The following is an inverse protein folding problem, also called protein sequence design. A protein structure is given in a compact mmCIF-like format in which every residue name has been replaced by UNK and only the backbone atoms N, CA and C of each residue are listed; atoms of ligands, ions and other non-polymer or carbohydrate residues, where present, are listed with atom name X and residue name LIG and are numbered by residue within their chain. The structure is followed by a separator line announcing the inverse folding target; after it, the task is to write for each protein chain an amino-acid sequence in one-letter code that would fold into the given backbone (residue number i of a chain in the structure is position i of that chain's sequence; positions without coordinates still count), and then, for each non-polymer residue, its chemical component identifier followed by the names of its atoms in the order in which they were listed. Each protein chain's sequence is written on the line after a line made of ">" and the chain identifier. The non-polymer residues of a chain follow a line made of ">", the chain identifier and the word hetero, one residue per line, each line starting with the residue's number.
data_IF_122314478831
#
_entry.id   IF_122314478831
#
_cell.length_a   1.000
_cell.length_b   1.000
_cell.length_c   1.000
_cell.angle_alpha   90.00
_cell.angle_beta   90.00
_cell.angle_gamma   90.00
#
_symmetry.space_group_name_H-M   'P 1'
#
loop_
_entity.id
_entity.type
_entity.pdbx_description
1 polymer ?
#
# COMPACT_ATOMS: atom_id res chain seq x y z
N UNK A 1 -14.50 1.51 39.24
CA UNK A 1 -14.26 0.93 38.44
C UNK A 1 -14.03 1.33 36.45
N UNK A 2 -12.79 1.75 36.59
CA UNK A 2 -12.05 2.50 35.24
C UNK A 2 -10.82 1.85 34.86
N UNK A 3 -9.97 1.10 35.98
CA UNK A 3 -8.88 1.02 35.87
C UNK A 3 -8.12 -0.94 35.56
N UNK A 4 -9.57 -1.40 35.36
CA UNK A 4 -9.54 -3.01 34.74
C UNK A 4 -9.63 -2.99 33.60
N UNK A 5 -10.37 -2.37 32.78
CA UNK A 5 -10.62 -2.18 31.75
C UNK A 5 -9.00 -2.39 30.75
N UNK A 6 -8.26 -1.16 30.97
CA UNK A 6 -6.94 -0.98 30.27
C UNK A 6 -5.66 -2.01 30.49
N UNK A 7 -5.74 -2.91 31.54
CA UNK A 7 -5.07 -4.09 31.29
C UNK A 7 -5.69 -5.47 30.62
N UNK A 8 -7.29 -5.52 30.50
CA UNK A 8 -7.33 -6.11 29.39
C UNK A 8 -6.97 -5.91 27.87
N UNK A 9 -6.80 -4.98 27.66
CA UNK A 9 -6.62 -4.16 26.21
C UNK A 9 -5.14 -4.79 26.01
N UNK A 10 -3.96 -4.15 27.10
CA UNK A 10 -2.63 -4.61 26.80
C UNK A 10 -2.46 -6.46 27.04
N UNK A 11 -3.08 -7.02 27.35
CA UNK A 11 -3.00 -8.24 27.33
C UNK A 11 -3.68 -9.08 25.98
N UNK A 12 -4.44 -8.31 25.09
CA UNK A 12 -4.91 -9.09 23.95
C UNK A 12 -4.16 -8.24 22.67
N UNK A 13 -3.48 -7.21 22.74
CA UNK A 13 -2.72 -6.44 22.31
C UNK A 13 -1.03 -6.83 22.07
N UNK A 14 -0.59 -7.84 23.36
CA UNK A 14 0.73 -8.17 23.10
C UNK A 14 0.72 -9.69 22.30
N UNK A 15 -0.25 -10.33 21.97
CA UNK A 15 -0.10 -11.72 21.31
C UNK A 15 0.23 -10.65 19.93
N UNK A 16 -0.35 -10.07 19.45
CA UNK A 16 -0.73 -9.38 18.07
C UNK A 16 0.35 -8.82 17.53
N UNK A 17 0.87 -8.04 18.43
CA UNK A 17 2.07 -7.41 18.26
C UNK A 17 3.34 -8.11 17.78
N UNK A 18 3.24 -9.36 19.02
CA UNK A 18 4.32 -10.25 18.88
C UNK A 18 4.25 -11.16 17.95
N UNK A 19 2.64 -11.10 17.14
CA UNK A 19 2.65 -12.50 15.43
C UNK A 19 2.99 -11.52 14.49
N UNK A 20 3.06 -9.75 14.65
CA UNK A 20 3.28 -9.00 13.27
C UNK A 20 4.83 -8.65 13.53
N UNK A 21 5.16 -8.54 14.66
CA UNK A 21 6.86 -8.76 14.48
C UNK A 21 7.57 -9.70 14.17
N UNK A 22 7.34 -11.20 14.73
CA UNK A 22 6.88 -12.53 14.38
C UNK A 22 7.84 -12.37 12.91
N UNK A 23 6.56 -11.97 12.31
CA UNK A 23 6.52 -12.31 10.98
C UNK A 23 6.67 -11.30 10.07
N UNK A 24 6.98 -9.81 10.58
CA UNK A 24 8.27 -9.30 10.07
C UNK A 24 9.66 -9.55 9.89
N UNK A 25 9.97 -9.73 11.04
CA UNK A 25 11.34 -11.06 11.85
C UNK A 25 11.59 -12.15 10.48
N UNK A 26 10.54 -12.72 10.36
CA UNK A 26 10.84 -14.14 9.32
C UNK A 26 10.69 -13.72 7.79
N UNK A 27 10.28 -12.33 7.50
CA UNK A 27 10.41 -11.95 6.47
C UNK A 27 12.08 -11.46 5.78
N UNK A 28 12.19 -10.90 7.20
CA UNK A 28 13.56 -10.03 7.00
C UNK A 28 14.77 -11.63 6.63
N UNK A 29 14.71 -12.54 7.55
CA UNK A 29 15.67 -13.57 7.96
C UNK A 29 15.40 -14.67 6.34
N UNK A 30 14.03 -14.69 6.31
CA UNK A 30 13.82 -15.01 4.73
C UNK A 30 15.20 -15.01 3.47
N UNK A 31 14.84 -13.11 3.74
CA UNK A 31 14.75 -12.89 2.52
C UNK A 31 16.98 -12.71 2.73
N UNK A 32 17.83 -12.01 3.92
CA UNK A 32 18.70 -12.65 4.25
C UNK A 32 19.40 -13.79 3.99
N UNK A 33 18.87 -15.13 4.26
CA UNK A 33 19.18 -16.30 3.74
C UNK A 33 18.54 -16.58 1.89
N UNK A 34 17.79 -15.84 1.28
CA UNK A 34 17.91 -16.42 0.11
C UNK A 34 18.67 -15.26 -0.77
N UNK A 35 19.54 -14.44 -0.32
CA UNK A 35 21.09 -13.93 -0.63
C UNK A 35 21.93 -14.11 -0.14
N UNK A 36 22.08 -14.97 0.92
CA UNK A 36 23.11 -15.82 1.27
C UNK A 36 23.45 -16.98 0.15
N UNK A 37 21.87 -17.77 -0.43
CA UNK A 37 21.96 -19.07 -0.85
C UNK A 37 22.35 -18.45 -2.46
N UNK A 38 21.84 -17.30 -2.73
CA UNK A 38 21.77 -17.04 -4.25
C UNK A 38 23.47 -16.29 -4.25
N UNK A 39 24.38 -16.67 -3.35
CA UNK A 39 25.31 -15.70 -3.25
C UNK A 39 25.63 -14.15 -3.55
N UNK A 40 24.20 -13.18 -2.79
CA UNK A 40 24.71 -11.70 -3.52
C UNK A 40 25.23 -11.28 -2.07
N UNK A 41 25.97 -10.22 -2.60
CA UNK A 41 26.21 -9.49 -1.40
C UNK A 41 25.37 -9.20 -0.56
N UNK A 42 25.21 -8.92 1.10
CA UNK A 42 23.82 -8.00 1.80
C UNK A 42 24.36 -6.88 1.84
N UNK A 43 25.19 -6.29 1.00
CA UNK A 43 25.52 -4.90 0.73
C UNK A 43 24.28 -4.39 -0.25
N UNK A 44 23.72 -5.54 -1.28
CA UNK A 44 22.93 -5.26 -2.84
C UNK A 44 21.24 -5.59 -1.69
N UNK A 45 20.92 -6.22 -0.51
CA UNK A 45 20.15 -5.66 0.62
C UNK A 45 20.11 -4.66 1.35
N UNK A 46 20.89 -4.25 2.14
CA UNK A 46 20.94 -3.17 2.64
C UNK A 46 21.08 -1.82 2.39
N UNK A 47 21.98 -1.55 1.52
CA UNK A 47 21.91 -0.25 0.92
C UNK A 47 20.69 0.33 -0.36
N UNK A 48 20.78 1.53 -0.30
CA UNK A 48 20.10 2.09 -0.95
C UNK A 48 19.85 1.78 -2.77
N UNK A 49 18.80 1.16 -3.40
CA UNK A 49 19.11 0.87 -4.76
C UNK A 49 19.53 2.21 -5.56
N UNK A 50 19.63 3.31 -5.48
CA UNK A 50 20.13 4.64 -5.76
C UNK A 50 21.92 4.17 -5.57
N UNK A 51 22.17 4.21 -4.52
CA UNK A 51 23.42 4.02 -4.45
C UNK A 51 24.16 2.51 -4.81
N UNK A 52 23.80 1.57 -4.94
CA UNK A 52 23.69 0.25 -5.62
C UNK A 52 24.23 0.06 -7.27
N UNK A 53 22.59 1.01 -7.55
CA UNK A 53 23.12 0.81 -9.04
C UNK A 53 24.10 2.50 -9.18
N UNK A 54 24.28 2.72 -8.76
CA UNK A 54 25.28 4.01 -9.47
C UNK A 54 24.47 5.26 -9.95
N UNK A 55 23.28 5.10 -9.65
CA UNK A 55 22.63 6.11 -10.78
C UNK A 55 22.30 7.61 -9.88
N UNK A 56 21.41 8.41 -10.54
CA UNK A 56 21.29 9.89 -9.84
C UNK A 56 20.68 9.74 -8.53
N UNK A 57 20.91 10.46 -7.55
CA UNK A 57 20.94 10.63 -6.42
C UNK A 57 19.03 11.29 -6.22
N UNK A 58 18.46 11.64 -7.14
CA UNK A 58 17.05 12.24 -7.85
C UNK A 58 16.08 10.93 -8.09
N UNK A 59 16.57 10.16 -8.56
CA UNK A 59 16.00 8.28 -9.13
C UNK A 59 15.32 7.70 -8.18
N UNK A 60 13.81 7.82 -8.81
CA UNK A 60 12.77 7.24 -7.50
C UNK A 60 12.92 7.85 -6.61
N UNK A 61 12.76 9.21 -6.62
CA UNK A 61 12.29 10.39 -5.50
C UNK A 61 10.53 10.23 -5.59
N UNK A 62 9.85 10.22 -6.52
CA UNK A 62 8.64 10.76 -7.07
C UNK A 62 8.22 9.25 -6.59
N UNK A 63 8.38 8.11 -6.74
CA UNK A 63 8.22 7.15 -6.65
C UNK A 63 8.01 6.80 -5.00
N UNK A 64 9.23 7.24 -4.40
CA UNK A 64 9.14 7.04 -2.60
C UNK A 64 8.45 7.94 -2.22
N UNK A 65 8.30 9.10 -2.57
CA UNK A 65 7.02 10.48 -2.12
C UNK A 65 5.49 9.81 -2.66
N UNK A 66 5.54 9.13 -3.26
CA UNK A 66 4.03 8.62 -4.06
C UNK A 66 4.09 7.25 -3.05
N UNK A 67 4.84 6.57 -2.35
CA UNK A 67 4.56 5.75 -1.16
C UNK A 67 4.71 6.31 -0.10
N UNK A 68 5.24 6.93 0.39
CA UNK A 68 4.63 7.34 1.67
C UNK A 68 3.33 8.25 1.73
N UNK A 69 3.17 9.16 0.75
CA UNK A 69 1.94 9.82 0.90
C UNK A 69 0.43 8.56 0.54
N UNK A 70 0.95 7.37 -0.20
CA UNK A 70 -0.31 6.21 -0.28
C UNK A 70 -0.18 5.62 1.20
N UNK A 71 1.03 5.27 1.85
CA UNK A 71 1.13 4.78 3.19
C UNK A 71 0.41 5.45 4.10
N UNK A 72 -0.03 6.61 4.23
CA UNK A 72 -0.38 7.64 4.87
C UNK A 72 -1.98 7.78 4.88
N UNK A 73 -2.10 7.78 3.84
CA UNK A 73 -3.56 7.58 3.62
C UNK A 73 -4.41 6.24 3.81
N UNK A 74 -3.49 5.27 3.63
CA UNK A 74 -4.11 4.02 4.12
C UNK A 74 -4.00 4.18 5.86
N UNK A 75 -3.24 4.59 6.00
CA UNK A 75 -3.07 4.53 7.53
C UNK A 75 -4.10 5.33 8.08
N UNK A 76 -4.78 6.73 7.86
CA UNK A 76 -5.73 7.42 8.11
C UNK A 76 -7.26 6.81 7.34
N UNK A 77 -7.23 6.14 6.58
CA UNK A 77 -8.45 5.16 6.34
C UNK A 77 -8.30 4.20 7.17
N UNK A 78 -7.53 3.86 8.21
CA UNK A 78 -7.85 2.26 8.72
C UNK A 78 -8.12 3.27 10.17
N UNK A 79 -7.28 4.77 10.76
CA UNK A 79 -7.63 4.71 11.82
C UNK A 79 -8.61 5.63 11.80
N UNK A 80 -9.20 5.74 10.80
CA UNK A 80 -11.19 6.36 10.48
C UNK A 80 -11.90 5.57 10.92
N UNK A 81 -11.53 4.46 10.31
CA UNK A 81 -12.29 2.84 10.51
C UNK A 81 -12.59 2.21 11.84
N UNK A 82 -11.62 2.67 12.81
CA UNK A 82 -11.61 2.48 14.02
C UNK A 82 -11.99 3.82 14.79
N UNK A 83 -11.72 4.64 14.55
CA UNK A 83 -13.08 6.19 14.97
C UNK A 83 -14.85 5.84 14.51
N UNK A 84 -15.12 5.32 13.79
CA UNK A 84 -16.56 4.75 13.06
C UNK A 84 -16.99 3.59 14.14
N UNK A 85 -18.05 4.17 15.07
CA UNK A 85 -18.77 3.59 15.94
C UNK A 85 -19.39 1.80 15.44
N UNK A 86 -19.32 0.87 16.30
CA UNK A 86 -19.67 -0.85 15.78
C UNK A 86 -21.22 -0.98 15.84
N UNK A 87 -21.55 0.52 15.21
CA UNK A 87 -22.87 0.28 15.46
C UNK A 87 -23.53 -0.30 13.89
N UNK A 88 -24.69 -1.65 13.46
CA UNK A 88 -25.25 -1.85 11.96
C UNK A 88 -25.45 -0.74 11.32
N UNK A 89 -25.69 0.18 11.85
CA UNK A 89 -26.30 1.84 10.35
C UNK A 89 -24.86 2.15 10.01
N UNK A 90 -23.67 2.38 11.25
CA UNK A 90 -22.51 2.74 10.44
C UNK A 90 -21.13 1.41 9.90
N UNK A 91 -21.90 0.51 10.05
CA UNK A 91 -20.91 -0.51 9.01
C UNK A 91 -20.50 -0.26 7.98
N UNK A 92 -21.39 0.18 6.73
CA UNK A 92 -21.14 0.18 5.78
C UNK A 92 -20.32 1.45 5.16
N UNK A 93 -19.92 2.78 6.36
CA UNK A 93 -19.05 4.09 6.42
C UNK A 93 -17.50 3.25 6.87
N UNK A 94 -17.87 2.59 8.08
CA UNK A 94 -16.49 1.46 8.15
C UNK A 94 -15.95 0.24 7.48
N UNK A 95 -16.74 -0.05 6.50
CA UNK A 95 -16.62 -0.96 5.33
C UNK A 95 -15.58 -0.31 4.44
N UNK A 96 -16.30 0.93 4.05
CA UNK A 96 -15.86 1.61 2.85
C UNK A 96 -14.34 2.24 3.63
N UNK A 97 -13.93 2.80 4.35
CA UNK A 97 -13.08 3.03 5.02
C UNK A 97 -11.81 2.09 4.81
N UNK A 98 -12.37 1.00 5.22
CA UNK A 98 -10.96 -0.61 5.17
C UNK A 98 -10.96 -1.15 3.72
N UNK A 99 -12.01 -0.56 2.68
CA UNK A 99 -12.13 -1.09 1.48
C UNK A 99 -11.12 -0.25 0.59
N UNK A 100 -10.97 1.08 0.87
CA UNK A 100 -10.40 2.03 0.40
C UNK A 100 -8.44 2.00 1.28
N UNK A 101 -8.55 1.85 2.34
CA UNK A 101 -7.33 1.85 2.85
C UNK A 101 -6.41 0.08 2.35
N UNK A 102 -7.10 -0.68 2.37
CA UNK A 102 -6.72 -2.28 1.78
C UNK A 102 -6.20 -1.68 0.39
N UNK A 103 -6.95 -1.13 -0.41
CA UNK A 103 -6.73 -1.19 -1.73
C UNK A 103 -5.67 -0.37 -2.27
N UNK A 104 -5.43 0.71 -1.26
CA UNK A 104 -4.01 2.30 -1.08
C UNK A 104 -2.58 0.98 -0.93
N UNK A 105 -2.92 0.08 0.34
CA UNK A 105 -1.98 -0.03 0.83
C UNK A 105 -1.56 -1.48 -0.12
N UNK A 106 -2.54 -1.99 -1.14
CA UNK A 106 -2.31 -3.28 -1.25
C UNK A 106 -1.38 -2.39 -3.13
N UNK A 107 -1.81 -1.53 -3.65
CA UNK A 107 -1.32 -0.74 -4.75
C UNK A 107 -0.02 -0.39 -4.00
N UNK A 108 0.04 0.54 -2.82
CA UNK A 108 1.51 1.02 -2.59
C UNK A 108 2.46 -0.27 -2.59
N UNK A 109 2.18 -1.34 -1.87
CA UNK A 109 3.29 -2.58 -1.53
C UNK A 109 3.29 -3.40 -3.06
N UNK A 110 2.74 -3.30 -4.01
CA UNK A 110 2.87 -3.81 -5.42
C UNK A 110 3.68 -2.47 -5.58
N UNK A 111 3.74 -1.33 -6.21
CA UNK A 111 4.83 -0.48 -6.55
C UNK A 111 5.94 -0.40 -5.89
N UNK A 112 6.12 -0.90 -4.15
CA UNK A 112 7.14 -0.36 -3.68
C UNK A 112 8.54 -1.52 -3.84
N UNK A 113 7.71 -2.84 -3.89
CA UNK A 113 8.19 -3.99 -4.06
C UNK A 113 7.89 -4.69 -5.59
N UNK A 114 7.76 -3.88 -6.81
CA UNK A 114 8.02 -3.21 -8.06
C UNK A 114 7.23 -4.90 -8.29
N UNK A 115 6.23 -5.67 -7.68
CA UNK A 115 5.25 -6.84 -7.84
C UNK A 115 4.66 -6.60 -9.66
N UNK A 116 3.83 -6.04 -9.86
CA UNK A 116 3.57 -5.69 -10.75
C UNK A 116 4.62 -5.82 -12.43
N UNK A 117 5.75 -4.86 -12.62
CA UNK A 117 6.80 -4.98 -13.00
C UNK A 117 7.78 -6.09 -13.06
N UNK A 118 8.41 -6.33 -12.47
CA UNK A 118 10.08 -7.15 -12.02
C UNK A 118 9.19 -8.05 -11.39
N UNK A 119 8.37 -8.85 -10.20
CA UNK A 119 7.94 -10.07 -9.83
C UNK A 119 7.09 -10.87 -10.33
N UNK A 120 6.00 -9.98 -10.74
CA UNK A 120 5.17 -11.60 -11.37
C UNK A 120 5.50 -11.76 -12.93
N UNK A 121 5.97 -10.62 -13.57
CA UNK A 121 6.53 -10.91 -15.22
C UNK A 121 7.63 -11.87 -15.08
N UNK A 122 8.40 -11.28 -13.97
CA UNK A 122 9.60 -12.31 -14.21
C UNK A 122 9.21 -13.99 -13.58
N UNK A 123 8.54 -14.16 -12.65
CA UNK A 123 8.68 -15.20 -11.55
C UNK A 123 7.68 -16.13 -11.83
N UNK A 124 6.27 -15.34 -11.96
CA UNK A 124 5.19 -16.01 -12.85
C UNK A 124 4.59 -16.35 -13.77
N UNK A 125 5.39 -15.41 -14.74
CA UNK A 125 4.70 -15.23 -16.37
C UNK A 125 3.58 -14.20 -15.87
N UNK A 126 2.84 -13.77 -15.28
CA UNK A 126 2.11 -12.97 -15.59
C UNK A 126 2.28 -11.97 -15.95
N UNK A 127 1.93 -10.85 -17.70
CA UNK A 127 2.23 -9.72 -18.01
C UNK A 127 1.48 -8.83 -17.65
N UNK A 128 2.49 -7.47 -17.17
CA UNK A 128 2.88 -6.21 -16.36
C UNK A 128 0.49 -5.72 -17.21
N UNK A 129 -0.02 -5.75 -18.23
CA UNK A 129 -0.93 -5.29 -18.70
C UNK A 129 -2.18 -5.87 -17.56
N UNK A 130 -1.96 -7.47 -17.44
CA UNK A 130 -2.94 -8.61 -16.39
C UNK A 130 -2.88 -7.57 -15.16
N UNK A 131 -1.75 -7.76 -14.45
CA UNK A 131 -1.71 -6.53 -12.85
C UNK A 131 -2.29 -5.43 -13.20
N UNK A 132 -2.17 -4.52 -13.95
CA UNK A 132 -2.22 -3.01 -14.36
C UNK A 132 -4.11 -2.98 -14.80
N UNK A 133 -4.88 -3.92 -15.55
CA UNK A 133 -6.05 -4.38 -15.89
C UNK A 133 -6.88 -4.33 -13.73
N UNK A 134 -6.18 -5.43 -13.34
CA UNK A 134 -6.89 -6.14 -12.19
C UNK A 134 -6.52 -4.69 -11.18
N UNK A 135 -5.94 -4.20 -11.25
CA UNK A 135 -5.62 -2.53 -10.28
C UNK A 135 -6.65 -1.88 -11.13
N UNK A 136 -7.02 -1.33 -12.13
CA UNK A 136 -8.00 -0.61 -12.65
C UNK A 136 -9.75 -1.71 -11.79
N UNK A 137 -9.82 -2.78 -12.31
CA UNK A 137 -10.92 -3.83 -11.58
C UNK A 137 -11.03 -3.23 -10.77
N UNK A 138 -10.28 -3.71 -9.62
CA UNK A 138 -10.24 -3.30 -8.51
C UNK A 138 -10.73 -2.24 -7.81
N UNK A 139 -10.06 -0.94 -8.40
CA UNK A 139 -10.27 0.39 -7.91
C UNK A 139 -12.00 0.91 -8.33
N UNK A 140 -12.20 -0.01 -9.56
CA UNK A 140 -13.65 0.31 -10.45
C UNK A 140 -14.52 -0.25 -9.57
N UNK A 141 -14.41 -1.82 -8.71
CA UNK A 141 -15.21 -2.38 -8.16
C UNK A 141 -15.62 -1.70 -6.67
N UNK A 142 -14.34 -0.41 -6.28
CA UNK A 142 -14.73 -0.33 -4.61
C UNK A 142 -15.62 1.08 -5.27
N UNK A 143 -14.91 1.92 -6.32
CA UNK A 143 -16.28 3.31 -6.52
C UNK A 143 -17.49 2.83 -6.68
N UNK A 144 -17.70 1.62 -7.80
CA UNK A 144 -19.31 1.25 -7.84
C UNK A 144 -19.98 0.73 -6.77
N UNK A 145 -19.29 -0.31 -5.75
CA UNK A 145 -20.15 -0.61 -4.81
C UNK A 145 -20.55 -0.04 -3.66
N UNK A 146 -19.54 1.08 -3.21
CA UNK A 146 -19.28 2.32 -2.70
C UNK A 146 -19.86 3.53 -2.99
N UNK A 147 -20.56 3.94 -4.28
CA UNK A 147 -20.47 4.39 -4.73
C UNK A 147 -22.07 5.88 -3.72
N UNK A 148 -22.81 5.38 -3.24
CA UNK A 148 -23.98 6.36 -2.38
C UNK A 148 -22.57 6.96 -1.18
N UNK A 149 -21.85 6.29 -0.52
CA UNK A 149 -20.95 7.05 0.23
C UNK A 149 -20.13 8.05 0.11
N UNK A 150 -19.33 7.50 -1.52
CA UNK A 150 -18.44 8.57 -2.21
C UNK A 150 -19.45 9.89 -2.49
N UNK A 151 -20.71 9.48 -2.78
CA UNK A 151 -21.58 11.21 -3.03
C UNK A 151 -22.23 11.30 -2.14
N UNK A 152 -21.84 11.23 -0.62
CA UNK A 152 -22.02 11.89 0.17
C UNK A 152 -20.55 12.37 1.11
N UNK A 153 -19.61 11.70 0.80
CA UNK A 153 -18.24 12.96 1.26
C UNK A 153 -18.16 13.98 -0.03
N UNK A 154 -17.65 14.95 0.50
CA UNK A 154 -16.98 16.29 -0.28
C UNK A 154 -16.30 15.54 -1.60
N UNK A 155 -16.55 15.89 -2.73
CA UNK A 155 -15.85 15.25 -4.21
C UNK A 155 -14.97 15.91 -4.47
N UNK A 156 -14.82 17.13 -3.73
CA UNK A 156 -13.63 17.83 -3.93
C UNK A 156 -12.54 17.35 -4.21
N UNK A 157 -12.12 16.46 -2.90
CA UNK A 157 -10.53 15.75 -3.03
C UNK A 157 -10.50 14.82 -3.95
N UNK A 158 -11.69 14.05 -3.63
CA UNK A 158 -11.88 12.79 -4.89
C UNK A 158 -11.65 12.93 -6.20
N UNK A 159 -11.79 14.09 -6.72
CA UNK A 159 -12.04 14.84 -8.15
C UNK A 159 -10.27 15.48 -8.19
N UNK A 160 -10.24 16.49 -7.56
CA UNK A 160 -8.45 16.34 -7.66
C UNK A 160 -7.62 15.52 -6.98
N UNK A 161 -7.55 14.50 -6.50
CA UNK A 161 -6.75 13.25 -6.97
C UNK A 161 -6.92 12.24 -7.88
N UNK A 162 -7.96 12.30 -8.59
CA UNK A 162 -8.59 11.47 -10.43
C UNK A 162 -7.66 12.63 -10.77
N UNK A 163 -7.54 13.72 -10.99
CA UNK A 163 -7.49 14.67 -11.67
C UNK A 163 -5.60 14.76 -11.45
N UNK A 164 -5.08 14.72 -10.41
CA UNK A 164 -3.68 14.77 -9.94
C UNK A 164 -2.86 13.25 -10.56
N UNK A 165 -3.76 11.78 -10.59
CA UNK A 165 -3.82 10.98 -11.09
C UNK A 165 -3.12 10.50 -12.23
N UNK A 166 -4.70 11.11 -13.18
CA UNK A 166 -4.52 10.90 -14.54
C UNK A 166 -3.88 11.80 -15.19
N UNK A 167 -3.60 13.19 -14.80
CA UNK A 167 -2.35 13.99 -15.13
C UNK A 167 -0.79 13.55 -14.80
N UNK A 168 -0.62 12.86 -14.04
CA UNK A 168 0.40 12.26 -13.28
C UNK A 168 0.88 10.73 -14.60
N UNK A 169 0.04 10.17 -15.08
CA UNK A 169 -0.26 8.86 -15.97
C UNK A 169 -0.04 9.57 -17.19
N UNK A 170 -0.80 10.84 -17.88
CA UNK A 170 -0.37 11.58 -19.07
C UNK A 170 0.62 12.02 -19.04
N UNK A 171 1.29 12.48 -17.88
CA UNK A 171 2.64 13.14 -18.37
C UNK A 171 3.26 11.90 -18.58
N UNK A 172 3.69 10.90 -17.93
CA UNK A 172 4.51 9.90 -17.94
C UNK A 172 4.32 9.61 -19.47
N UNK A 173 3.04 9.44 -20.15
CA UNK A 173 2.85 8.89 -21.76
C UNK A 173 3.06 10.04 -22.54
N UNK A 174 3.08 11.28 -22.37
CA UNK A 174 4.04 12.62 -22.88
C UNK A 174 5.40 12.61 -22.95
N UNK A 175 6.33 12.34 -22.07
CA UNK A 175 7.45 12.33 -21.76
C UNK A 175 8.13 11.18 -22.08
N UNK A 176 7.47 9.72 -21.98
CA UNK A 176 8.70 8.92 -22.60
C UNK A 176 8.50 8.60 -23.89
N UNK A 177 8.07 9.56 -24.68
CA UNK A 177 7.71 9.88 -26.05
C UNK A 177 9.10 11.05 -26.52
N UNK A 178 9.64 11.00 -25.83
CA UNK A 178 11.29 12.06 -25.80
C UNK A 178 12.11 11.61 -25.48
#
# INVERSE_FOLDING_TARGET
>A
MLLTDRTRSWAAISPLAGAVFGVVLAVVVAAIAVCHIRGADYGVLSRDPVQVAGIRFYTGYLSSFSAVVMCTAATACFFAATAVPARRRDAVGRNFLLACGSLTAFIMADDLFLLHERLFPMWLGIPENVVMVFHAVALATVLVYYRAQLLRTRLLPLLVAVACFGAAQLADIVLRRS
#
